data_IF_215571995027
#
_entry.id   IF_215571995027
#
_cell.length_a   1.000
_cell.length_b   1.000
_cell.length_c   1.000
_cell.angle_alpha   90.00
_cell.angle_beta   90.00
_cell.angle_gamma   90.00
#
_symmetry.space_group_name_H-M   'P 1'
#
loop_
_entity.id
_entity.type
_entity.pdbx_description
1 polymer ?
#
# COMPACT_ATOMS: atom_id res chain seq x y z
N UNK A 1 -5.80 40.88 -17.68
CA UNK A 1 -6.62 39.75 -16.60
C UNK A 1 -5.31 38.23 -16.42
N UNK A 2 -5.14 38.29 -15.09
CA UNK A 2 -4.44 37.09 -15.12
C UNK A 2 -5.20 36.12 -14.26
N UNK A 3 -5.25 34.75 -15.01
CA UNK A 3 -5.61 33.59 -14.21
C UNK A 3 -4.46 33.38 -13.62
N UNK A 4 -4.39 33.45 -12.28
CA UNK A 4 -4.13 32.75 -10.95
C UNK A 4 -4.84 31.34 -11.00
N UNK A 5 -4.37 30.20 -10.88
CA UNK A 5 -5.09 28.91 -10.68
C UNK A 5 -4.37 28.37 -9.00
N UNK A 6 -5.00 28.75 -8.12
CA UNK A 6 -4.28 28.17 -6.82
C UNK A 6 -4.10 26.50 -7.18
N UNK A 7 -3.32 26.05 -7.57
CA UNK A 7 -2.94 24.52 -7.26
C UNK A 7 -2.36 23.73 -6.15
N UNK A 8 -2.75 24.21 -5.12
CA UNK A 8 -2.40 23.65 -4.09
C UNK A 8 -2.80 22.19 -3.76
N UNK A 9 -2.02 21.25 -4.92
CA UNK A 9 -2.63 19.84 -3.57
C UNK A 9 -2.44 19.76 -2.40
N UNK A 10 -3.32 19.04 -1.65
CA UNK A 10 -2.98 19.03 -0.52
C UNK A 10 -1.93 18.29 -0.07
N UNK A 11 -1.05 18.90 0.25
CA UNK A 11 0.09 18.28 0.89
C UNK A 11 -0.14 17.60 2.26
N UNK A 12 -0.45 16.14 1.72
CA UNK A 12 -0.86 14.96 2.79
C UNK A 12 -0.32 15.46 3.97
N UNK A 13 -0.71 15.84 4.90
CA UNK A 13 0.40 15.93 6.16
C UNK A 13 0.41 14.72 6.79
N UNK A 14 1.65 14.18 6.75
CA UNK A 14 2.28 12.67 6.72
C UNK A 14 1.68 12.68 8.25
N UNK A 15 0.31 11.91 8.73
CA UNK A 15 0.18 11.42 10.06
C UNK A 15 1.22 10.44 10.49
N UNK A 16 1.42 10.35 11.75
CA UNK A 16 2.75 9.18 12.38
C UNK A 16 2.34 7.85 11.28
N UNK A 17 3.71 7.29 10.65
CA UNK A 17 3.75 6.47 10.19
C UNK A 17 2.85 5.12 10.60
N UNK A 18 1.87 4.90 10.14
CA UNK A 18 1.04 3.23 10.80
C UNK A 18 2.41 2.37 10.90
N UNK A 19 2.34 1.26 11.12
CA UNK A 19 3.24 -0.03 11.13
C UNK A 19 3.26 -0.02 9.52
N UNK A 20 4.00 -0.45 8.88
CA UNK A 20 4.45 -0.25 7.55
C UNK A 20 3.49 -1.66 6.94
N UNK A 21 2.05 -1.50 6.37
CA UNK A 21 1.16 -2.30 6.00
C UNK A 21 1.86 -2.76 4.37
N UNK A 22 1.44 -3.64 3.32
CA UNK A 22 2.02 -4.11 2.47
C UNK A 22 0.91 -4.91 1.99
N UNK A 23 -0.04 -4.60 0.87
CA UNK A 23 -0.63 -5.64 0.26
C UNK A 23 -0.01 -6.17 -0.89
N UNK A 24 -0.16 -7.62 -0.99
CA UNK A 24 0.48 -8.46 -1.81
C UNK A 24 -0.34 -8.54 -2.95
N UNK A 25 -0.25 -8.32 -4.15
CA UNK A 25 -1.23 -8.79 -5.00
C UNK A 25 -0.29 -9.75 -6.26
N UNK A 26 -0.91 -11.04 -6.16
CA UNK A 26 0.24 -12.01 -6.91
C UNK A 26 -1.03 -12.95 -7.03
N UNK A 27 -1.57 -13.51 -8.14
CA UNK A 27 -2.14 -14.93 -9.03
C UNK A 27 -1.70 -16.07 -8.84
N UNK A 28 -0.47 -16.46 -8.36
CA UNK A 28 0.16 -17.43 -7.91
C UNK A 28 0.20 -17.63 -6.44
N UNK A 29 -0.45 -18.82 -5.72
CA UNK A 29 -0.53 -18.58 -4.54
C UNK A 29 0.89 -19.03 -4.11
N UNK A 30 1.66 -19.45 -4.20
CA UNK A 30 2.77 -20.15 -3.49
C UNK A 30 4.09 -18.83 -3.67
N UNK A 31 3.66 -17.78 -4.66
CA UNK A 31 4.48 -16.42 -4.69
C UNK A 31 4.18 -15.44 -3.81
N UNK A 32 2.51 -15.58 -3.72
CA UNK A 32 2.01 -14.80 -2.66
C UNK A 32 2.23 -14.57 -1.20
N UNK A 33 2.29 -15.93 -0.96
CA UNK A 33 2.26 -16.75 0.70
C UNK A 33 4.01 -16.25 0.68
N UNK A 34 4.69 -16.69 -0.03
CA UNK A 34 6.32 -16.72 0.43
C UNK A 34 6.48 -15.37 0.54
N UNK A 35 6.14 -14.26 -0.19
CA UNK A 35 6.67 -13.02 0.00
C UNK A 35 5.93 -12.22 1.13
N UNK A 36 4.90 -12.71 1.22
CA UNK A 36 4.04 -11.98 2.34
C UNK A 36 4.94 -12.57 3.78
N UNK A 37 4.99 -13.69 3.81
CA UNK A 37 5.86 -14.18 5.22
C UNK A 37 6.82 -13.44 5.05
N UNK A 38 7.49 -13.48 3.84
CA UNK A 38 9.38 -12.43 3.59
C UNK A 38 8.79 -10.98 4.21
N UNK A 39 7.90 -10.31 4.33
CA UNK A 39 7.20 -9.26 4.22
C UNK A 39 7.14 -8.65 6.14
N UNK A 40 6.56 -9.82 6.58
CA UNK A 40 6.33 -10.21 8.07
C UNK A 40 7.41 -10.15 8.74
N UNK A 41 8.60 -10.90 8.18
CA UNK A 41 9.70 -11.38 9.04
C UNK A 41 10.69 -9.72 8.77
N UNK A 42 10.62 -9.24 8.02
CA UNK A 42 10.74 -7.64 8.15
C UNK A 42 10.41 -6.27 8.62
N UNK A 43 9.40 -7.15 9.30
CA UNK A 43 8.53 -6.03 10.25
C UNK A 43 7.32 -5.37 9.85
N UNK A 44 6.98 -5.45 8.79
CA UNK A 44 5.74 -5.40 7.55
C UNK A 44 4.63 -6.05 8.38
N UNK A 45 3.13 -5.48 7.87
CA UNK A 45 1.70 -6.12 8.34
C UNK A 45 1.55 -6.48 6.71
N UNK A 46 1.53 -7.82 6.19
CA UNK A 46 1.08 -7.99 4.96
C UNK A 46 -0.54 -8.50 5.00
N UNK A 47 -1.00 -7.90 3.91
CA UNK A 47 -2.13 -8.41 3.58
C UNK A 47 -2.58 -9.50 2.34
N UNK A 48 -2.68 -10.11 1.88
CA UNK A 48 -2.87 -10.93 0.64
C UNK A 48 -3.76 -10.63 -0.16
N UNK A 49 -3.81 -10.80 -1.48
CA UNK A 49 -4.86 -10.53 -2.49
C UNK A 49 -4.17 -11.38 -3.27
N UNK A 50 -5.13 -12.79 -3.45
CA UNK A 50 -4.93 -13.30 -5.21
C UNK A 50 -5.50 -12.58 -6.23
N UNK A 51 -6.41 -11.57 -5.99
CA UNK A 51 -7.14 -11.04 -7.19
C UNK A 51 -7.49 -9.48 -6.64
N UNK A 52 -7.64 -8.30 -7.63
CA UNK A 52 -7.24 -7.05 -7.08
C UNK A 52 -8.83 -6.81 -6.34
N UNK A 53 -9.95 -8.17 -6.22
CA UNK A 53 -11.26 -7.78 -5.64
C UNK A 53 -11.28 -7.88 -4.40
N UNK A 54 -10.10 -8.71 -3.54
CA UNK A 54 -9.77 -8.92 -2.48
C UNK A 54 -9.21 -7.68 -1.60
N UNK A 55 -9.31 -6.50 -1.15
CA UNK A 55 -9.36 -5.53 -0.88
C UNK A 55 -10.53 -4.50 0.17
N UNK A 56 -9.95 -4.85 1.95
CA UNK A 56 -10.55 -4.02 2.53
C UNK A 56 -9.74 -3.03 3.36
#
# INVERSE_FOLDING_TARGET
MPLTSPSGAPQSRAAPAPPHTVLVVDDELLARISLAARLTRLGYWGLEAGDGRVGV
#
